data_IF_222654656887
#
_entry.id   IF_222654656887
#
_cell.length_a   1.000
_cell.length_b   1.000
_cell.length_c   1.000
_cell.angle_alpha   90.00
_cell.angle_beta   90.00
_cell.angle_gamma   90.00
#
_symmetry.space_group_name_H-M   'P 1'
#
loop_
_entity.id
_entity.type
_entity.pdbx_description
1 polymer ?
#
# COMPACT_ATOMS: atom_id res chain seq x y z
N UNK A 1 -30.12 4.06 12.16
CA UNK A 1 -31.20 5.21 11.06
C UNK A 1 -30.02 5.53 10.30
N UNK A 2 -29.85 5.64 8.78
CA UNK A 2 -28.62 6.28 8.22
C UNK A 2 -29.66 7.89 7.75
N UNK A 3 -29.06 8.94 8.07
CA UNK A 3 -29.59 10.18 7.76
C UNK A 3 -29.27 10.31 6.13
N UNK A 4 -30.49 11.72 5.38
CA UNK A 4 -30.63 11.39 3.85
C UNK A 4 -28.95 11.71 3.16
N UNK A 5 -28.23 12.31 4.24
CA UNK A 5 -26.79 12.90 3.13
C UNK A 5 -26.01 11.54 3.26
N UNK A 6 -25.89 10.28 4.18
CA UNK A 6 -25.41 9.41 4.11
C UNK A 6 -25.90 8.25 3.15
N UNK A 7 -27.88 7.81 3.04
CA UNK A 7 -28.00 7.33 1.74
C UNK A 7 -27.60 8.01 0.54
N UNK A 8 -27.08 9.54 0.30
CA UNK A 8 -26.74 10.18 -0.72
C UNK A 8 -25.26 9.30 -1.44
N UNK A 9 -24.26 9.70 -0.45
CA UNK A 9 -23.44 9.40 -0.09
C UNK A 9 -22.85 8.02 -0.50
N UNK A 10 -23.57 6.76 0.12
CA UNK A 10 -23.60 5.39 -0.38
C UNK A 10 -24.20 5.21 -1.49
N UNK A 11 -24.82 5.82 -2.04
CA UNK A 11 -25.00 5.50 -4.01
C UNK A 11 -24.20 6.09 -4.57
N UNK A 12 -23.02 6.69 -3.98
CA UNK A 12 -21.80 7.51 -4.68
C UNK A 12 -20.60 6.45 -4.24
N UNK A 13 -20.64 6.14 -3.41
CA UNK A 13 -19.49 5.25 -2.29
C UNK A 13 -19.50 4.03 -2.34
N UNK A 14 -20.70 3.58 -2.13
CA UNK A 14 -20.97 2.36 -1.37
C UNK A 14 -20.19 1.28 -1.40
N UNK A 15 -20.05 0.80 -3.00
CA UNK A 15 -19.74 -0.21 -3.90
C UNK A 15 -17.90 -0.23 -3.55
N UNK A 16 -17.33 0.61 -2.51
CA UNK A 16 -16.15 0.79 -2.48
C UNK A 16 -15.26 0.55 -3.50
N UNK A 17 -15.78 1.26 -4.78
CA UNK A 17 -14.24 1.03 -5.70
C UNK A 17 -13.45 2.46 -6.50
N UNK A 18 -14.20 3.74 -5.84
CA UNK A 18 -13.40 4.62 -5.74
C UNK A 18 -12.98 5.26 -4.53
N UNK A 19 -14.03 5.31 -3.06
CA UNK A 19 -13.27 5.36 -2.22
C UNK A 19 -13.23 3.84 -1.53
N UNK A 20 -12.08 3.16 -0.62
CA UNK A 20 -11.78 1.72 -0.64
C UNK A 20 -12.37 1.77 1.37
N UNK A 21 -12.81 0.64 1.27
CA UNK A 21 -13.73 0.25 2.85
C UNK A 21 -14.19 1.89 3.40
N UNK A 22 -15.59 2.51 3.02
CA UNK A 22 -15.95 3.43 3.17
C UNK A 22 -17.02 3.59 4.34
N UNK A 23 -16.27 4.35 5.76
CA UNK A 23 -16.96 4.65 6.87
C UNK A 23 -18.10 5.74 6.02
N UNK A 24 -19.52 5.62 6.32
CA UNK A 24 -20.24 7.03 6.75
C UNK A 24 -20.99 7.13 7.91
N UNK A 25 -20.29 8.37 8.24
CA UNK A 25 -20.70 9.01 9.74
C UNK A 25 -21.18 10.41 9.68
N UNK A 26 -22.60 10.78 9.55
CA UNK A 26 -22.93 11.81 9.67
C UNK A 26 -23.46 12.42 8.29
N UNK A 27 -23.20 13.52 7.75
CA UNK A 27 -22.75 14.01 6.46
C UNK A 27 -21.44 13.61 5.72
N UNK A 28 -20.91 12.84 6.52
CA UNK A 28 -19.45 12.44 5.61
C UNK A 28 -18.66 11.02 4.83
N UNK A 29 -18.44 10.48 4.39
CA UNK A 29 -18.14 9.25 4.19
C UNK A 29 -16.45 9.70 3.49
N UNK A 30 -15.72 8.59 4.58
CA UNK A 30 -13.96 8.56 5.10
C UNK A 30 -13.31 6.90 4.38
N UNK A 31 -12.66 7.24 3.57
CA UNK A 31 -11.69 5.58 3.66
C UNK A 31 -10.69 5.62 2.80
N UNK A 32 -10.08 4.51 2.25
CA UNK A 32 -8.72 4.78 1.75
C UNK A 32 -8.94 5.34 0.05
N UNK A 33 -7.88 5.54 -0.23
CA UNK A 33 -7.69 5.96 -1.73
C UNK A 33 -6.20 4.82 -2.32
N UNK A 34 -5.04 4.96 -1.34
CA UNK A 34 -4.10 3.94 -1.98
C UNK A 34 -2.92 3.67 -0.50
N UNK A 35 -2.07 3.39 -0.24
CA UNK A 35 -0.97 3.27 0.70
C UNK A 35 -0.50 4.87 1.29
N UNK A 36 -1.50 4.61 2.68
CA UNK A 36 -0.84 5.76 2.98
C UNK A 36 -2.13 7.39 3.29
N UNK A 37 -3.18 7.13 1.60
CA UNK A 37 -3.69 8.08 1.50
C UNK A 37 -5.40 7.93 1.76
N UNK A 38 -6.22 8.67 2.26
CA UNK A 38 -7.54 8.91 2.33
C UNK A 38 -7.98 9.80 1.88
N UNK A 39 -9.56 9.35 1.61
CA UNK A 39 -10.54 10.44 1.06
C UNK A 39 -11.43 10.68 1.70
N UNK A 40 -12.01 11.96 1.97
CA UNK A 40 -13.52 12.33 2.36
C UNK A 40 -14.05 13.43 1.60
N UNK A 41 -15.11 12.52 1.50
CA UNK A 41 -16.36 13.13 0.70
C UNK A 41 -17.51 13.36 1.42
N UNK A 42 -18.31 14.55 1.08
CA UNK A 42 -19.16 15.12 1.93
C UNK A 42 -20.10 16.40 1.01
N UNK A 43 -21.00 16.29 0.89
CA UNK A 43 -22.03 17.38 -0.09
C UNK A 43 -22.04 18.76 0.87
N UNK A 44 -21.91 20.21 0.44
CA UNK A 44 -21.84 21.38 1.09
C UNK A 44 -22.49 22.28 0.35
N UNK A 45 -22.77 23.66 1.09
CA UNK A 45 -23.72 24.65 0.88
C UNK A 45 -22.31 25.68 0.02
N UNK A 46 -22.75 26.07 -0.80
CA UNK A 46 -22.00 27.52 -1.44
C UNK A 46 -22.28 28.92 -1.54
N UNK A 47 -22.81 29.12 0.20
CA UNK A 47 -22.88 30.42 -0.02
C UNK A 47 -24.59 30.62 1.08
N UNK A 48 -25.48 29.68 0.63
CA UNK A 48 -26.76 29.76 1.18
C UNK A 48 -27.05 28.57 2.29
N UNK A 49 -27.39 29.09 3.09
CA UNK A 49 -26.80 28.16 4.35
C UNK A 49 -28.58 26.97 4.12
N UNK A 50 -28.42 25.79 4.04
CA UNK A 50 -29.11 24.25 4.28
C UNK A 50 -29.40 24.26 2.69
N UNK A 51 -28.37 25.19 1.74
CA UNK A 51 -28.70 24.33 -0.01
C UNK A 51 -27.23 23.94 -0.13
N UNK A 52 -27.07 22.57 -0.22
CA UNK A 52 -26.00 21.53 -0.70
C UNK A 52 -26.27 21.83 -2.04
N UNK A 53 -25.14 22.70 -2.99
CA UNK A 53 -25.18 22.46 -4.40
C UNK A 53 -23.75 21.64 -4.50
N UNK A 54 -23.19 21.34 -4.14
CA UNK A 54 -21.23 20.46 -4.52
C UNK A 54 -21.09 19.54 -3.55
N UNK A 55 -20.59 18.48 -4.10
CA UNK A 55 -20.10 17.55 -3.55
C UNK A 55 -18.41 18.04 -3.33
N UNK A 56 -17.69 18.22 -1.86
CA UNK A 56 -16.34 18.24 -2.21
C UNK A 56 -15.93 17.01 -1.88
N UNK A 57 -14.80 16.96 -2.54
CA UNK A 57 -13.82 15.96 -2.09
C UNK A 57 -12.61 16.40 -1.63
N UNK A 58 -12.34 15.83 -0.20
CA UNK A 58 -10.66 16.20 0.56
C UNK A 58 -9.91 14.66 0.48
N UNK A 59 -8.79 15.35 -0.61
CA UNK A 59 -8.03 14.08 -0.29
C UNK A 59 -6.49 14.33 1.02
N UNK A 60 -6.46 12.98 1.83
CA UNK A 60 -5.72 13.56 3.07
C UNK A 60 -4.50 12.32 2.73
N UNK A 61 -3.51 12.90 3.71
CA UNK A 61 -2.42 11.95 3.56
C UNK A 61 -1.67 11.86 4.80
N UNK A 62 -1.62 10.49 5.39
CA UNK A 62 -1.63 10.53 7.19
C UNK A 62 -0.19 11.61 7.77
N UNK A 63 0.77 11.53 7.00
CA UNK A 63 2.11 12.16 7.40
C UNK A 63 1.74 13.97 6.75
N UNK A 64 1.38 14.31 6.13
CA UNK A 64 1.32 15.74 5.39
C UNK A 64 -0.62 16.23 5.75
N UNK A 65 -1.44 15.49 6.41
CA UNK A 65 -2.54 16.22 6.23
C UNK A 65 -3.42 16.58 5.17
N UNK A 66 -4.58 17.39 4.97
CA UNK A 66 -4.57 17.84 3.44
C UNK A 66 -3.90 18.16 2.44
N UNK A 67 -4.10 17.32 1.52
CA UNK A 67 -2.83 17.25 0.29
C UNK A 67 -3.72 17.85 -0.79
N UNK A 68 -5.08 17.84 -0.92
CA UNK A 68 -5.95 18.91 -2.18
C UNK A 68 -7.64 18.55 -1.38
N UNK A 69 -8.44 19.68 -1.77
CA UNK A 69 -9.31 19.60 -2.05
C UNK A 69 -10.20 20.35 -3.25
N UNK A 70 -11.36 19.24 -3.87
CA UNK A 70 -12.34 19.39 -4.93
C UNK A 70 -13.24 19.70 -4.30
N UNK A 71 -13.97 20.88 -5.02
CA UNK A 71 -15.68 21.02 -5.03
C UNK A 71 -16.23 20.64 -6.24
N UNK A 72 -16.60 19.64 -6.78
CA UNK A 72 -17.65 19.47 -7.41
C UNK A 72 -19.13 20.08 -7.42
N UNK A 73 -19.05 21.47 -8.08
CA UNK A 73 -20.71 22.11 -7.94
C UNK A 73 -21.30 20.87 -9.04
N UNK A 74 -22.94 20.74 -8.19
CA UNK A 74 -24.21 19.97 -9.36
C UNK A 74 -24.57 20.16 -10.68
N UNK A 75 -24.32 22.00 -10.68
CA UNK A 75 -24.40 22.62 -11.84
C UNK A 75 -23.44 22.38 -12.49
N UNK A 76 -22.19 22.28 -12.83
CA UNK A 76 -21.30 22.00 -13.10
C UNK A 76 -21.06 20.89 -14.53
N UNK A 77 -21.13 20.15 -13.30
CA UNK A 77 -21.36 18.52 -13.25
C UNK A 77 -22.85 17.87 -14.36
N UNK A 78 -23.93 18.57 -13.91
CA UNK A 78 -25.42 18.01 -14.33
C UNK A 78 -26.21 19.22 -15.08
N UNK A 79 -25.50 20.28 -15.54
CA UNK A 79 -26.39 21.35 -16.07
C UNK A 79 -27.70 21.57 -15.15
N UNK A 80 -28.13 22.67 -15.55
CA UNK A 80 -29.48 22.84 -14.95
C UNK A 80 -30.87 21.89 -15.58
N UNK A 81 -31.25 21.88 -14.49
CA UNK A 81 -32.46 20.36 -14.39
C UNK A 81 -33.53 21.24 -15.20
N UNK A 82 -34.28 21.33 -16.00
CA UNK A 82 -35.89 21.18 -16.31
C UNK A 82 -36.55 20.89 -15.37
N UNK A 83 -37.50 21.31 -15.09
CA UNK A 83 -39.04 20.88 -14.63
C UNK A 83 -40.04 20.87 -15.08
N UNK A 84 -40.88 19.89 -15.81
CA UNK A 84 -41.66 19.84 -17.09
C UNK A 84 -43.01 19.98 -15.38
N UNK A 85 -44.40 20.59 -16.13
CA UNK A 85 -45.13 21.08 -15.48
C UNK A 85 -44.97 21.73 -13.87
N UNK A 86 -44.16 22.56 -13.74
CA UNK A 86 -43.64 23.47 -12.43
C UNK A 86 -44.12 25.04 -13.25
N UNK A 87 -45.24 25.76 -13.05
CA UNK A 87 -45.11 27.16 -13.41
C UNK A 87 -44.08 28.33 -12.33
N UNK A 88 -43.80 27.59 -11.60
CA UNK A 88 -42.98 27.97 -11.01
C UNK A 88 -40.82 28.16 -11.36
N UNK A 89 -40.75 26.78 -11.79
CA UNK A 89 -39.58 26.81 -12.34
C UNK A 89 -39.50 26.63 -13.83
N UNK A 90 -39.89 27.62 -14.61
CA UNK A 90 -39.70 27.97 -16.16
C UNK A 90 -38.65 27.68 -16.59
N UNK A 91 -36.89 27.62 -15.46
CA UNK A 91 -35.89 28.44 -16.29
C UNK A 91 -35.20 27.04 -15.75
N UNK A 92 -35.90 26.27 -15.33
CA UNK A 92 -35.31 25.30 -14.75
C UNK A 92 -34.50 25.43 -13.13
N UNK A 93 -33.79 24.51 -12.93
CA UNK A 93 -33.14 24.42 -10.99
C UNK A 93 -31.83 24.05 -11.16
N UNK A 94 -31.22 24.91 -10.10
CA UNK A 94 -29.58 24.11 -10.26
C UNK A 94 -29.94 23.41 -9.13
N UNK A 95 -29.59 21.84 -9.55
CA UNK A 95 -29.30 20.66 -8.31
C UNK A 95 -29.20 20.60 -7.58
N UNK A 96 -29.65 20.38 -5.89
CA UNK A 96 -29.08 20.86 -5.02
C UNK A 96 -30.40 19.75 -3.69
N UNK A 97 -29.32 19.47 -2.67
CA UNK A 97 -30.06 18.82 -1.71
C UNK A 97 -30.63 20.21 -0.61
N UNK A 98 -31.85 20.36 -0.08
CA UNK A 98 -32.19 21.51 0.83
C UNK A 98 -32.64 20.90 1.88
N UNK A 99 -32.35 21.37 3.15
CA UNK A 99 -32.73 21.21 4.79
C UNK A 99 -33.32 21.84 4.97
N UNK A 100 -34.79 22.12 6.18
CA UNK A 100 -35.41 22.79 6.40
C UNK A 100 -36.08 21.77 7.67
N UNK A 101 -35.35 22.27 8.86
CA UNK A 101 -35.97 21.29 10.10
C UNK A 101 -35.99 20.43 10.42
N UNK A 102 -37.15 19.46 10.07
CA UNK A 102 -37.97 18.40 9.95
C UNK A 102 -36.95 17.56 8.52
N UNK A 103 -37.38 18.13 7.76
CA UNK A 103 -36.95 17.52 6.33
C UNK A 103 -35.82 17.98 5.55
N UNK A 104 -34.71 16.89 4.96
CA UNK A 104 -34.28 16.76 4.16
C UNK A 104 -34.06 16.14 2.68
N UNK A 105 -34.44 16.29 1.89
CA UNK A 105 -34.30 16.51 0.57
C UNK A 105 -33.46 16.41 -0.66
N UNK A 106 -34.01 15.87 -1.73
CA UNK A 106 -33.53 16.79 -3.18
C UNK A 106 -34.49 17.96 -3.25
N UNK A 107 -33.88 19.13 -3.44
CA UNK A 107 -35.05 20.37 -4.02
C UNK A 107 -35.51 20.41 -5.67
N UNK A 108 -36.98 19.91 -5.63
CA UNK A 108 -37.36 19.78 -7.16
C UNK A 108 -37.23 18.59 -8.00
N UNK A 109 -35.73 18.19 -8.61
CA UNK A 109 -34.90 17.32 -9.61
C UNK A 109 -34.79 16.13 -8.48
N UNK A 110 -35.20 15.03 -8.62
CA UNK A 110 -34.19 13.84 -8.21
C UNK A 110 -33.13 13.15 -8.78
N UNK A 111 -31.98 13.03 -8.41
CA UNK A 111 -30.91 12.64 -9.47
C UNK A 111 -31.61 10.71 -9.86
N UNK A 112 -31.02 10.66 -10.55
CA UNK A 112 -31.33 9.41 -11.61
C UNK A 112 -29.71 8.91 -11.69
N UNK A 113 -29.66 7.33 -11.50
CA UNK A 113 -28.54 6.47 -11.58
C UNK A 113 -27.81 6.84 -12.49
N UNK A 114 -27.73 7.49 -13.57
CA UNK A 114 -27.21 8.49 -14.86
C UNK A 114 -26.37 9.58 -14.17
N UNK A 115 -26.90 10.27 -13.78
CA UNK A 115 -26.66 11.28 -13.03
C UNK A 115 -25.74 11.03 -11.56
N UNK A 116 -25.52 9.91 -10.76
CA UNK A 116 -24.95 9.67 -9.76
C UNK A 116 -23.39 9.38 -10.37
N UNK A 117 -23.86 8.60 -11.83
CA UNK A 117 -22.35 7.88 -12.49
C UNK A 117 -21.50 9.03 -12.99
N UNK A 118 -22.03 10.21 -13.93
CA UNK A 118 -20.95 11.61 -14.12
C UNK A 118 -20.49 12.25 -12.46
N UNK A 119 -20.77 11.90 -11.42
CA UNK A 119 -20.60 12.31 -10.44
C UNK A 119 -19.09 11.72 -9.89
N UNK A 120 -19.80 10.41 -10.10
CA UNK A 120 -18.41 8.88 -9.66
C UNK A 120 -17.50 9.24 -10.39
N UNK A 121 -17.36 9.84 -11.96
CA UNK A 121 -16.83 9.66 -13.04
C UNK A 121 -15.50 10.44 -12.74
N UNK A 122 -16.34 12.36 -12.11
CA UNK A 122 -15.76 13.05 -12.38
C UNK A 122 -14.82 13.16 -11.06
N UNK A 123 -15.43 12.46 -9.89
CA UNK A 123 -14.29 11.65 -8.65
C UNK A 123 -13.57 10.74 -8.95
N UNK A 124 -13.98 10.24 -9.77
CA UNK A 124 -12.65 8.75 -10.11
C UNK A 124 -11.57 9.59 -10.77
N UNK A 125 -11.52 10.14 -11.91
CA UNK A 125 -10.88 10.97 -12.59
C UNK A 125 -10.28 11.89 -11.87
N UNK A 126 -11.01 12.70 -11.21
CA UNK A 126 -9.76 13.46 -10.22
C UNK A 126 -9.02 12.87 -8.95
N UNK A 127 -8.95 11.69 -8.86
CA UNK A 127 -8.61 11.29 -7.76
C UNK A 127 -7.58 10.56 -8.46
N UNK A 128 -7.60 9.76 -9.61
CA UNK A 128 -6.72 8.84 -10.56
C UNK A 128 -5.31 9.51 -10.82
N UNK A 129 -5.52 11.16 -10.47
CA UNK A 129 -4.25 11.81 -11.02
C UNK A 129 -3.51 11.84 -9.55
N UNK A 130 -3.93 11.40 -8.32
CA UNK A 130 -3.38 11.45 -7.14
C UNK A 130 -2.80 10.07 -6.74
N UNK A 131 -3.47 9.15 -7.15
CA UNK A 131 -3.08 7.58 -7.11
C UNK A 131 -1.58 7.41 -7.16
N UNK A 132 -0.53 6.96 -5.93
CA UNK A 132 0.29 6.30 -6.39
C UNK A 132 0.07 5.85 -7.15
N UNK A 133 1.27 6.25 -8.40
CA UNK A 133 1.56 4.76 -9.20
C UNK A 133 1.89 3.84 -8.07
N UNK A 134 1.45 2.43 -8.36
CA UNK A 134 1.80 1.41 -7.67
C UNK A 134 2.34 0.92 -9.14
N UNK A 135 4.21 0.68 -8.70
CA UNK A 135 4.50 0.05 -9.65
C UNK A 135 4.14 -1.12 -10.18
N UNK A 136 3.62 -1.14 -11.26
CA UNK A 136 2.78 -2.33 -11.45
C UNK A 136 3.52 -3.37 -11.47
N UNK A 137 3.42 -4.22 -10.13
CA UNK A 137 3.74 -5.30 -9.91
C UNK A 137 3.45 -6.56 -10.94
N UNK A 138 3.76 -6.21 -12.33
CA UNK A 138 3.76 -7.66 -13.28
C UNK A 138 4.38 -7.15 -14.21
N UNK A 139 5.11 -8.54 -14.32
CA UNK A 139 6.36 -9.11 -15.15
C UNK A 139 6.93 -8.38 -16.40
N UNK A 140 7.73 -7.02 -16.18
CA UNK A 140 9.01 -6.44 -16.29
C UNK A 140 10.31 -5.76 -15.80
N UNK A 141 10.18 -6.65 -14.39
CA UNK A 141 10.42 -6.38 -13.06
C UNK A 141 12.24 -5.51 -13.45
N UNK A 142 11.88 -4.16 -12.53
CA UNK A 142 13.43 -3.92 -12.34
C UNK A 142 13.92 -5.16 -11.40
N UNK A 143 15.50 -4.75 -10.99
CA UNK A 143 16.23 -5.74 -10.03
C UNK A 143 15.57 -5.77 -8.61
N UNK A 144 15.19 -7.16 -8.19
CA UNK A 144 15.13 -7.21 -6.89
C UNK A 144 16.13 -7.26 -5.89
N UNK A 145 16.04 -6.87 -5.16
CA UNK A 145 16.48 -6.81 -3.66
C UNK A 145 16.72 -7.97 -3.04
N UNK A 146 17.38 -8.37 -3.05
CA UNK A 146 17.70 -10.03 -2.62
C UNK A 146 19.18 -10.22 -1.42
N UNK A 147 18.37 -10.47 -0.11
CA UNK A 147 19.31 -10.44 1.23
C UNK A 147 19.90 -12.00 0.83
N UNK A 148 20.98 -12.10 1.13
CA UNK A 148 22.39 -12.94 1.03
C UNK A 148 22.64 -13.31 2.43
N UNK A 149 21.85 -13.91 3.20
CA UNK A 149 22.20 -14.81 4.35
C UNK A 149 23.49 -15.86 3.95
N UNK A 150 24.33 -15.54 4.67
CA UNK A 150 25.88 -16.75 4.73
C UNK A 150 26.26 -16.53 6.32
N UNK A 151 27.36 -17.53 6.26
CA UNK A 151 28.16 -17.37 7.85
C UNK A 151 29.05 -16.66 8.13
N UNK A 152 28.77 -15.45 9.15
CA UNK A 152 29.52 -14.48 9.40
C UNK A 152 30.64 -14.96 10.30
N UNK A 153 30.85 -15.39 11.11
CA UNK A 153 31.80 -16.69 11.69
C UNK A 153 32.69 -17.50 11.57
N UNK A 154 33.77 -17.43 12.11
CA UNK A 154 34.22 -18.74 11.72
C UNK A 154 35.61 -18.18 10.46
N UNK A 155 36.06 -18.99 9.60
CA UNK A 155 36.70 -19.06 8.32
C UNK A 155 36.44 -17.60 7.40
N UNK A 156 36.73 -16.41 8.35
CA UNK A 156 36.74 -15.10 7.86
C UNK A 156 37.04 -14.80 6.15
N UNK A 157 38.16 -15.26 5.55
CA UNK A 157 38.61 -15.01 4.37
C UNK A 157 37.24 -16.02 3.25
N UNK A 158 36.96 -17.48 4.01
CA UNK A 158 36.58 -17.90 2.68
C UNK A 158 34.63 -17.50 2.82
N UNK A 159 34.12 -17.32 3.67
CA UNK A 159 33.05 -16.34 4.42
C UNK A 159 32.89 -15.22 3.43
N UNK A 160 33.89 -14.40 3.29
CA UNK A 160 33.87 -13.18 2.60
C UNK A 160 33.71 -13.63 1.15
N UNK A 161 34.79 -14.80 1.14
CA UNK A 161 35.00 -15.28 -0.44
C UNK A 161 33.52 -15.60 -1.26
N UNK A 162 33.19 -16.26 -0.48
CA UNK A 162 31.64 -16.87 -0.30
C UNK A 162 30.44 -15.78 -0.76
N UNK A 163 30.81 -14.91 -0.11
CA UNK A 163 29.43 -13.61 0.26
C UNK A 163 29.78 -12.86 -1.42
N UNK A 164 31.26 -12.68 -1.46
CA UNK A 164 31.10 -11.82 -3.05
C UNK A 164 30.94 -12.75 -4.09
N UNK A 165 31.03 -14.04 -3.85
CA UNK A 165 30.78 -15.01 -5.04
C UNK A 165 29.11 -15.07 -5.22
N UNK A 166 28.56 -15.05 -4.41
CA UNK A 166 27.34 -14.94 -4.47
C UNK A 166 26.49 -13.63 -4.68
N UNK A 167 26.84 -12.91 -4.06
CA UNK A 167 26.74 -11.64 -4.80
C UNK A 167 26.08 -11.44 -6.06
N UNK A 168 27.96 -11.72 -6.93
CA UNK A 168 27.95 -11.81 -8.36
C UNK A 168 26.82 -12.30 -8.88
N UNK A 169 27.00 -13.60 -8.29
CA UNK A 169 25.64 -14.01 -9.28
C UNK A 169 24.35 -13.52 -9.44
N UNK A 170 23.85 -13.37 -8.19
CA UNK A 170 22.56 -12.33 -8.04
C UNK A 170 22.52 -11.21 -8.75
N UNK A 171 23.99 -10.55 -8.09
CA UNK A 171 24.05 -9.11 -9.37
C UNK A 171 24.40 -9.27 -11.16
N UNK A 172 25.18 -10.71 -11.38
CA UNK A 172 24.86 -11.32 -12.92
C UNK A 172 23.40 -11.59 -13.02
N UNK A 173 22.69 -12.24 -12.19
CA UNK A 173 21.22 -12.52 -12.68
C UNK A 173 20.29 -11.15 -12.89
N UNK A 174 20.67 -9.85 -12.49
CA UNK A 174 20.02 -8.62 -12.82
C UNK A 174 19.27 -8.51 -11.79
N UNK A 175 19.37 -8.51 -10.27
CA UNK A 175 18.90 -8.91 -8.86
C UNK A 175 19.68 -7.76 -8.11
N UNK A 176 19.34 -6.91 -7.39
CA UNK A 176 20.22 -6.07 -6.13
C UNK A 176 20.77 -6.99 -5.17
N UNK A 177 21.68 -7.77 -4.86
CA UNK A 177 22.34 -8.31 -3.82
C UNK A 177 22.42 -7.23 -2.42
N UNK A 178 22.14 -7.46 -0.76
CA UNK A 178 22.07 -7.02 -0.14
C UNK A 178 22.76 -8.03 0.77
N UNK A 179 24.19 -8.09 0.98
CA UNK A 179 25.19 -8.67 1.89
C UNK A 179 25.62 -8.06 3.08
N UNK A 180 24.93 -8.24 4.09
CA UNK A 180 25.14 -7.39 5.33
C UNK A 180 26.15 -7.84 5.98
N UNK A 181 26.78 -9.13 5.89
CA UNK A 181 28.25 -9.39 6.17
C UNK A 181 29.58 -8.60 5.61
N UNK A 182 29.40 -8.24 4.22
CA UNK A 182 30.16 -7.63 3.75
C UNK A 182 30.10 -5.82 3.88
N UNK A 183 28.77 -5.71 4.30
CA UNK A 183 28.64 -4.07 5.26
C UNK A 183 29.31 -4.27 6.29
N UNK A 184 28.78 -4.83 7.04
CA UNK A 184 29.25 -4.49 8.47
C UNK A 184 30.22 -5.01 8.97
N UNK A 185 31.22 -5.78 8.25
CA UNK A 185 32.63 -6.11 9.01
C UNK A 185 33.23 -4.92 8.15
N UNK A 186 32.78 -4.36 7.38
CA UNK A 186 33.92 -2.99 7.29
C UNK A 186 33.69 -1.77 8.11
N UNK A 187 32.54 -2.48 9.28
CA UNK A 187 32.14 -0.95 10.04
C UNK A 187 32.72 -0.89 11.64
N UNK A 188 31.79 -2.81 11.89
CA UNK A 188 32.05 -3.41 13.11
C UNK A 188 33.65 -3.55 13.67
N UNK A 189 33.99 -3.40 14.57
CA UNK A 189 35.06 -4.06 15.03
C UNK A 189 34.55 -5.68 15.02
N UNK A 190 35.70 -6.59 14.84
CA UNK A 190 35.63 -7.80 15.45
C UNK A 190 35.83 -8.32 16.74
N UNK A 191 35.09 -9.37 17.49
CA UNK A 191 35.02 -9.44 18.55
C UNK A 191 34.39 -8.42 19.85
N UNK A 192 33.68 -7.30 19.51
CA UNK A 192 32.93 -6.22 20.22
C UNK A 192 31.63 -6.88 20.20
N UNK A 193 31.04 -7.53 21.45
CA UNK A 193 29.41 -7.98 21.32
C UNK A 193 28.07 -7.04 21.25
N UNK A 194 28.45 -5.61 21.28
CA UNK A 194 27.34 -4.47 21.39
C UNK A 194 27.33 -4.11 19.52
N UNK A 195 28.53 -4.24 18.86
CA UNK A 195 28.74 -3.55 17.69
C UNK A 195 28.21 -5.42 16.68
N UNK A 196 28.18 -6.45 16.90
CA UNK A 196 27.91 -7.29 16.72
C UNK A 196 26.09 -7.46 16.97
N UNK A 197 25.77 -7.31 18.32
CA UNK A 197 24.27 -7.47 18.84
C UNK A 197 23.76 -6.07 17.66
N UNK A 198 24.53 -5.11 17.40
CA UNK A 198 23.64 -3.72 16.59
C UNK A 198 23.88 -4.36 14.99
N UNK A 199 24.53 -4.87 14.56
CA UNK A 199 24.89 -5.44 13.14
C UNK A 199 23.86 -6.64 12.75
N UNK A 200 23.52 -7.55 13.71
CA UNK A 200 22.41 -8.67 13.99
C UNK A 200 21.18 -7.60 13.58
N UNK A 201 20.71 -6.64 14.79
CA UNK A 201 19.94 -6.21 14.56
C UNK A 201 19.50 -5.37 13.07
N UNK A 202 20.10 -4.58 12.59
CA UNK A 202 20.59 -4.23 11.18
C UNK A 202 20.15 -4.88 9.98
N UNK A 203 20.71 -6.40 10.58
CA UNK A 203 20.62 -7.60 9.65
C UNK A 203 19.03 -7.94 9.31
N UNK A 204 18.36 -8.03 10.64
CA UNK A 204 16.91 -8.01 10.69
C UNK A 204 16.09 -7.11 9.69
N UNK A 205 15.95 -5.62 10.33
CA UNK A 205 15.60 -4.58 8.84
C UNK A 205 16.64 -4.41 8.18
N UNK A 206 17.50 -5.16 7.28
CA UNK A 206 17.38 -5.22 6.41
C UNK A 206 16.60 -6.23 5.72
N UNK A 207 16.14 -7.57 6.11
CA UNK A 207 15.54 -8.49 5.70
C UNK A 207 13.87 -8.30 5.34
N UNK A 208 13.65 -7.24 6.30
CA UNK A 208 12.07 -6.50 6.01
C UNK A 208 11.73 -5.55 4.91
N UNK A 209 13.01 -5.03 4.26
CA UNK A 209 13.41 -4.24 3.09
C UNK A 209 13.35 -5.46 1.51
N UNK A 210 13.91 -6.39 2.04
CA UNK A 210 14.18 -7.73 0.66
C UNK A 210 12.67 -8.54 0.20
N UNK A 211 12.88 -8.69 -1.36
CA UNK A 211 11.84 -9.25 -1.78
C UNK A 211 12.28 -10.69 -1.95
N UNK A 212 13.08 -11.24 -1.54
CA UNK A 212 13.68 -12.66 -1.37
C UNK A 212 14.87 -12.53 -0.53
N UNK A 213 15.16 -13.96 0.40
CA UNK A 213 16.34 -14.45 1.26
C UNK A 213 16.92 -15.31 0.52
N UNK A 214 18.18 -15.44 0.34
CA UNK A 214 18.89 -16.68 0.08
C UNK A 214 19.75 -17.00 0.73
N UNK A 215 20.16 -17.97 1.12
CA UNK A 215 20.87 -18.73 1.95
C UNK A 215 21.70 -19.90 1.22
N UNK A 216 23.17 -19.03 2.08
CA UNK A 216 24.49 -20.07 1.39
C UNK A 216 25.16 -20.53 2.65
N UNK A 217 25.71 -21.64 2.53
CA UNK A 217 26.45 -22.17 3.19
C UNK A 217 26.63 -23.33 3.77
N UNK A 218 27.57 -24.08 4.47
CA UNK A 218 27.65 -25.60 4.84
C UNK A 218 26.57 -25.72 6.17
N UNK A 219 26.51 -24.60 6.98
CA UNK A 219 26.07 -24.89 7.82
C UNK A 219 25.19 -23.63 8.43
N UNK A 220 23.81 -23.57 8.60
CA UNK A 220 22.70 -23.03 9.34
C UNK A 220 22.93 -22.69 10.49
N UNK A 221 23.93 -21.13 10.67
CA UNK A 221 24.01 -20.34 12.13
C UNK A 221 22.94 -20.04 12.95
N UNK A 222 23.10 -19.78 14.20
CA UNK A 222 21.89 -19.06 15.12
C UNK A 222 21.67 -17.90 14.32
N UNK A 223 22.26 -16.76 13.65
CA UNK A 223 22.03 -15.94 13.02
C UNK A 223 21.24 -15.78 12.00
N UNK A 224 21.92 -16.68 10.93
CA UNK A 224 21.03 -17.47 9.88
C UNK A 224 20.00 -17.91 10.02
N UNK A 225 19.68 -18.10 11.22
CA UNK A 225 18.51 -18.71 11.58
C UNK A 225 17.73 -18.17 11.89
N UNK A 226 17.49 -16.79 12.76
CA UNK A 226 17.00 -15.74 13.25
C UNK A 226 16.45 -14.76 11.79
N UNK A 227 17.60 -14.31 10.55
CA UNK A 227 16.88 -14.00 9.58
C UNK A 227 16.37 -14.42 8.78
N UNK A 228 16.31 -16.33 8.56
CA UNK A 228 15.38 -16.72 8.00
C UNK A 228 13.86 -17.14 8.26
N UNK A 229 14.10 -17.21 9.98
CA UNK A 229 12.66 -17.40 10.67
C UNK A 229 12.13 -15.40 10.50
N UNK A 230 12.26 -14.76 10.37
CA UNK A 230 12.34 -13.32 10.28
C UNK A 230 11.35 -13.02 8.73
N UNK A 231 12.39 -13.77 8.00
CA UNK A 231 12.09 -13.16 6.70
C UNK A 231 9.99 -14.89 6.24
N UNK A 232 10.51 -15.67 7.74
CA UNK A 232 8.97 -16.44 6.96
C UNK A 232 7.56 -15.61 7.62
N UNK A 233 8.09 -15.40 9.35
CA UNK A 233 7.41 -14.26 9.75
C UNK A 233 6.20 -13.12 8.97
N UNK A 234 7.38 -12.77 7.89
CA UNK A 234 7.15 -11.52 7.23
C UNK A 234 6.57 -12.41 5.61
N UNK A 235 6.69 -13.52 5.32
CA UNK A 235 6.21 -14.08 3.80
C UNK A 235 7.13 -13.72 2.82
N UNK A 236 8.07 -13.87 3.17
CA UNK A 236 8.96 -13.09 2.41
C UNK A 236 9.86 -14.74 1.72
N UNK A 237 10.05 -14.87 0.41
CA UNK A 237 10.37 -16.24 -0.31
C UNK A 237 12.13 -16.41 0.47
N UNK A 238 12.56 -17.47 1.17
CA UNK A 238 13.60 -18.11 1.53
C UNK A 238 14.39 -19.24 0.47
N UNK A 239 15.09 -19.33 -0.04
CA UNK A 239 15.85 -19.68 -1.36
C UNK A 239 16.86 -20.39 -0.60
N UNK A 240 17.13 -21.66 -0.53
CA UNK A 240 18.33 -22.76 0.14
C UNK A 240 19.16 -23.35 -1.41
N UNK A 241 20.57 -22.79 -1.06
CA UNK A 241 21.41 -23.43 -2.35
C UNK A 241 21.53 -24.98 -1.98
N UNK A 242 20.92 -25.78 -2.54
CA UNK A 242 20.67 -26.91 -2.04
C UNK A 242 22.57 -27.47 -2.54
N UNK A 243 23.50 -27.08 -3.58
CA UNK A 243 24.45 -27.66 -4.50
C UNK A 243 25.50 -27.91 -3.19
N UNK A 244 25.45 -27.49 -2.36
CA UNK A 244 26.87 -27.52 -1.02
C UNK A 244 25.92 -28.32 0.45
N UNK A 245 24.41 -28.38 0.63
CA UNK A 245 24.36 -28.66 1.52
C UNK A 245 24.24 -30.32 1.86
N UNK A 246 24.49 -31.00 0.51
CA UNK A 246 24.62 -32.56 0.20
C UNK A 246 26.55 -33.01 0.85
N UNK A 247 27.49 -32.32 0.68
CA UNK A 247 28.31 -32.57 0.93
C UNK A 247 28.77 -33.24 1.86
N UNK A 248 28.29 -33.02 2.81
CA UNK A 248 29.05 -33.12 4.82
C UNK A 248 27.85 -34.44 5.33
N UNK A 249 26.52 -34.92 4.59
CA UNK A 249 26.06 -36.25 5.06
C UNK A 249 27.34 -37.10 5.23
N UNK A 250 27.28 -38.00 6.69
CA UNK A 250 28.37 -38.89 6.50
C UNK A 250 28.16 -40.40 6.31
N UNK A 251 29.04 -40.79 5.70
CA UNK A 251 28.41 -42.49 5.04
C UNK A 251 28.15 -43.45 6.23
N UNK A 252 27.38 -44.27 6.79
CA UNK A 252 27.28 -45.11 7.72
C UNK A 252 28.03 -45.61 7.71
N UNK A 253 29.07 -46.25 8.05
CA UNK A 253 30.29 -47.35 8.82
C UNK A 253 29.28 -48.64 8.48
N UNK A 254 29.51 -49.13 7.43
CA UNK A 254 29.11 -50.31 7.39
C UNK A 254 30.17 -51.28 8.26
N UNK A 255 29.63 -51.32 9.38
CA UNK A 255 30.22 -52.48 10.37
C UNK A 255 30.86 -53.83 9.80
N UNK A 256 32.06 -54.29 9.75
CA UNK A 256 32.22 -55.72 9.68
C UNK A 256 31.76 -56.68 10.90
N UNK A 257 30.69 -56.96 10.75
CA UNK A 257 30.45 -58.42 11.53
C UNK A 257 31.27 -59.80 11.22
N UNK A 258 32.03 -60.23 11.91
CA UNK A 258 32.42 -61.72 11.58
C UNK A 258 31.76 -62.84 11.69
#
# INVERSE_FOLDING_TARGET
MSNFFEQELRKLFGDGKIIHAPAFVGRACVGGLDAGRQVRAEFVTMGHADHYEALRVTLLDNDLGVVDKLTLRLEDVWGKKAIPNNPYLKSGVTPHIWVNDDKTDWYAYHPTPADYQVIRQATSDYLSAFRERVPEHDTRSGPKLVYICTPLRGEAEQNITLAKETARAVFQGGDIPICPNLLFTLIAAPGDPVQEQAAQEMGLRLVELCQQVNVYGPVLTLEMQAETQRAHDLGIPVIFDQKRLEKTRPRPKRGRAR
#
